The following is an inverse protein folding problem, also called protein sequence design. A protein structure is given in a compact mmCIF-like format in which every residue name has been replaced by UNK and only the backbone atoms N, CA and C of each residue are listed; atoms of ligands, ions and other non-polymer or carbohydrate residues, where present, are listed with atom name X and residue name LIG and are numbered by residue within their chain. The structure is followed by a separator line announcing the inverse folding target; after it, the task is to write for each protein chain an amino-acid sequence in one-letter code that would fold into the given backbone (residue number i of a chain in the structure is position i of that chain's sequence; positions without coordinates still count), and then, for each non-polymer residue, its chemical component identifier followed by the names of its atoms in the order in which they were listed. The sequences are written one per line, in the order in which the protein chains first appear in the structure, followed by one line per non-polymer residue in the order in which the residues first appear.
data_IF_428495743749
#
_entry.id   IF_428495743749
#
_cell.length_a   1.000
_cell.length_b   1.000
_cell.length_c   1.000
_cell.angle_alpha   90.00
_cell.angle_beta   90.00
_cell.angle_gamma   90.00
#
_symmetry.space_group_name_H-M   'P 1'
#
loop_
_entity.id
_entity.type
_entity.pdbx_description
1 polymer ?
#
# COMPACT_ATOMS: atom_id res chain seq x y z
N UNK A 1 10.19 -20.10 17.53
CA UNK A 1 8.66 -20.42 17.87
C UNK A 1 8.10 -19.37 16.43
N UNK A 2 8.24 -17.75 16.64
CA UNK A 2 7.67 -17.36 15.49
C UNK A 2 7.93 -17.62 14.09
N UNK A 3 8.91 -18.25 13.31
CA UNK A 3 9.47 -18.86 12.27
C UNK A 3 9.07 -20.06 11.98
N UNK A 4 9.10 -20.90 13.26
CA UNK A 4 8.77 -22.16 13.75
C UNK A 4 7.60 -22.78 13.10
N UNK A 5 6.74 -22.16 13.78
CA UNK A 5 4.77 -22.10 13.94
C UNK A 5 4.99 -21.21 12.43
N UNK A 6 5.35 -20.54 11.49
CA UNK A 6 5.39 -20.02 10.24
C UNK A 6 5.27 -21.17 9.69
N UNK A 7 6.79 -21.79 9.46
CA UNK A 7 6.97 -23.04 8.50
C UNK A 7 6.04 -24.17 8.95
N UNK A 8 5.42 -24.48 10.28
CA UNK A 8 4.14 -25.65 10.35
C UNK A 8 3.27 -25.17 9.00
N UNK A 9 3.07 -23.74 9.67
CA UNK A 9 1.90 -23.51 8.71
C UNK A 9 1.80 -23.42 7.05
N UNK A 10 3.38 -22.94 6.79
CA UNK A 10 3.67 -23.13 5.35
C UNK A 10 3.39 -24.94 4.96
N UNK A 11 3.91 -25.79 5.37
CA UNK A 11 4.38 -27.25 5.39
C UNK A 11 2.68 -27.96 5.81
N UNK A 12 1.65 -27.04 6.56
CA UNK A 12 0.83 -27.80 7.09
C UNK A 12 1.44 -29.36 7.75
N UNK A 13 2.52 -29.37 8.74
CA UNK A 13 2.81 -30.01 9.24
C UNK A 13 2.01 -31.07 10.53
N UNK A 14 1.22 -30.55 10.62
CA UNK A 14 -0.14 -30.78 11.58
C UNK A 14 -1.67 -31.49 10.92
N UNK A 15 -1.78 -31.18 9.41
CA UNK A 15 -2.47 -32.18 8.13
C UNK A 15 -4.16 -31.20 8.72
N UNK A 16 -4.00 -29.72 9.20
CA UNK A 16 -4.84 -28.96 9.42
C UNK A 16 -5.97 -28.49 8.30
N UNK A 17 -4.82 -28.51 7.00
CA UNK A 17 -5.92 -28.00 5.82
C UNK A 17 -5.48 -26.73 5.74
N UNK A 18 -4.98 -25.99 6.29
CA UNK A 18 -4.71 -24.17 6.26
C UNK A 18 -3.41 -23.96 5.81
N UNK A 19 -3.73 -23.23 5.06
CA UNK A 19 -2.35 -22.54 4.22
C UNK A 19 -2.62 -20.85 4.51
N UNK A 20 -1.18 -20.57 4.58
CA UNK A 20 -0.76 -19.00 5.01
C UNK A 20 -1.55 -18.04 4.20
N UNK A 21 -2.20 -17.16 4.43
CA UNK A 21 -3.27 -16.35 3.83
C UNK A 21 -2.12 -14.92 3.65
N UNK A 22 -2.90 -13.76 3.25
CA UNK A 22 -1.54 -12.57 2.98
C UNK A 22 -1.97 -11.84 4.27
N UNK A 23 -2.51 -12.34 5.40
CA UNK A 23 -2.40 -11.61 6.66
C UNK A 23 -1.19 -12.53 7.29
N UNK A 24 -1.47 -13.99 7.29
CA UNK A 24 -0.25 -14.46 7.74
C UNK A 24 1.39 -14.02 7.53
N UNK A 25 1.29 -14.03 6.00
CA UNK A 25 2.52 -13.35 5.12
C UNK A 25 2.55 -11.80 5.40
N UNK A 26 1.77 -11.05 6.12
CA UNK A 26 2.01 -9.42 6.54
C UNK A 26 2.84 -10.06 7.74
N UNK A 27 2.36 -10.17 8.52
CA UNK A 27 2.45 -10.57 9.87
C UNK A 27 4.20 -11.09 10.39
N UNK A 28 4.15 -12.04 9.63
CA UNK A 28 6.15 -12.42 9.14
C UNK A 28 6.91 -11.50 8.92
N UNK A 29 6.16 -10.83 7.90
CA UNK A 29 6.99 -9.44 7.63
C UNK A 29 7.05 -8.42 8.99
N UNK A 30 6.16 -8.40 9.36
CA UNK A 30 6.62 -7.67 10.41
C UNK A 30 7.23 -8.23 11.42
N UNK A 31 7.04 -9.12 11.80
CA UNK A 31 8.15 -9.99 13.23
C UNK A 31 9.78 -9.96 12.08
N UNK A 32 9.43 -10.14 11.01
CA UNK A 32 10.89 -10.26 10.47
C UNK A 32 11.88 -8.63 10.81
N UNK A 33 10.67 -7.52 10.53
CA UNK A 33 11.15 -6.21 10.65
C UNK A 33 11.63 -6.02 12.36
N UNK A 34 10.64 -6.22 13.21
CA UNK A 34 11.17 -6.14 14.66
C UNK A 34 12.22 -6.73 15.22
N UNK A 35 12.44 -8.10 14.87
CA UNK A 35 13.33 -8.89 15.33
C UNK A 35 14.95 -8.92 14.70
N UNK A 36 14.91 -8.04 13.53
CA UNK A 36 16.01 -8.10 12.72
C UNK A 36 16.66 -6.64 12.64
N UNK A 37 18.35 -6.64 12.64
CA UNK A 37 18.40 -5.13 12.41
C UNK A 37 18.65 -4.98 10.57
N UNK A 38 18.21 -3.87 10.83
CA UNK A 38 17.70 -3.20 9.43
C UNK A 38 18.43 -3.35 8.49
N UNK A 39 19.94 -3.35 8.44
CA UNK A 39 20.92 -3.53 7.56
C UNK A 39 21.70 -4.86 7.64
N UNK A 40 20.55 -5.61 8.48
CA UNK A 40 21.43 -7.20 8.13
C UNK A 40 21.01 -7.77 7.01
N UNK A 41 22.06 -8.64 6.71
CA UNK A 41 22.08 -9.79 5.52
C UNK A 41 20.97 -11.00 6.00
N UNK A 42 20.35 -11.19 6.81
CA UNK A 42 19.75 -12.04 7.87
C UNK A 42 17.94 -11.51 7.31
N UNK A 43 17.73 -9.92 7.50
CA UNK A 43 17.03 -9.14 7.17
C UNK A 43 16.26 -9.52 5.65
N UNK A 44 17.16 -9.29 5.29
CA UNK A 44 17.00 -9.13 4.01
C UNK A 44 16.41 -10.66 3.09
N UNK A 45 17.62 -11.72 3.57
CA UNK A 45 17.32 -12.89 2.95
C UNK A 45 15.89 -13.58 3.32
N UNK A 46 15.47 -13.15 5.01
CA UNK A 46 14.25 -13.27 5.75
C UNK A 46 13.36 -12.58 5.03
N UNK A 47 12.99 -11.63 4.47
CA UNK A 47 12.26 -10.98 3.69
C UNK A 47 11.88 -11.44 2.06
N UNK A 48 13.35 -12.43 1.23
CA UNK A 48 12.87 -12.48 0.41
C UNK A 48 12.22 -13.90 0.30
N UNK A 49 12.44 -14.73 1.35
CA UNK A 49 11.63 -16.19 1.75
C UNK A 49 10.60 -15.71 1.76
N UNK A 50 10.01 -14.87 2.51
CA UNK A 50 8.66 -14.97 3.17
C UNK A 50 7.84 -14.46 1.63
N UNK A 51 8.14 -13.47 1.13
CA UNK A 51 7.68 -12.71 -0.17
C UNK A 51 7.62 -13.58 -1.41
N UNK A 52 8.62 -14.77 -1.44
CA UNK A 52 8.67 -15.30 -2.43
C UNK A 52 7.42 -16.55 -2.10
N UNK A 53 7.33 -17.06 -0.78
CA UNK A 53 5.92 -17.90 -0.33
C UNK A 53 4.66 -17.06 -0.91
N UNK A 54 4.70 -15.86 -0.21
CA UNK A 54 3.66 -15.25 -0.70
C UNK A 54 2.97 -14.84 -2.24
N UNK A 55 3.84 -15.11 -2.56
CA UNK A 55 4.35 -15.08 -4.25
C UNK A 55 3.61 -16.26 -5.28
N UNK A 56 4.54 -17.37 -4.85
CA UNK A 56 3.80 -18.72 -5.11
C UNK A 56 2.90 -19.20 -4.48
N UNK A 57 1.87 -18.43 -3.53
CA UNK A 57 0.50 -19.18 -2.77
C UNK A 57 -0.61 -17.86 -3.96
N UNK A 58 0.24 -17.06 -4.75
CA UNK A 58 -0.47 -15.88 -4.72
C UNK A 58 -1.76 -14.96 -3.93
N UNK A 59 -0.74 -14.91 -2.85
CA UNK A 59 -1.76 -14.19 -1.36
C UNK A 59 -0.59 -12.39 -1.38
N UNK A 60 -0.22 -11.94 -2.36
CA UNK A 60 -0.18 -10.73 -2.28
C UNK A 60 -0.71 -9.74 -2.29
N UNK A 61 -1.18 -9.38 -0.98
CA UNK A 61 -2.27 -8.39 -1.08
C UNK A 61 -1.72 -6.81 -0.90
N UNK A 62 -2.19 -5.85 -0.94
CA UNK A 62 -1.61 -4.63 -0.30
C UNK A 62 -1.37 -4.23 1.61
N UNK A 63 -1.38 -5.32 1.92
CA UNK A 63 -1.53 -5.69 3.40
C UNK A 63 0.35 -6.09 3.44
N UNK A 64 0.21 -7.08 2.84
CA UNK A 64 1.52 -7.28 2.33
C UNK A 64 2.50 -6.61 1.80
N UNK A 65 2.42 -6.12 0.78
CA UNK A 65 3.15 -5.01 0.62
C UNK A 65 3.51 -3.34 1.26
N UNK A 66 2.64 -3.55 2.18
CA UNK A 66 2.55 -2.28 2.94
C UNK A 66 3.47 -2.55 4.45
N UNK A 67 3.63 -4.59 4.70
CA UNK A 67 4.44 -4.89 5.61
C UNK A 67 5.61 -5.02 5.08
N UNK A 68 6.15 -5.38 3.83
CA UNK A 68 7.01 -5.60 3.66
C UNK A 68 7.94 -3.76 2.98
N UNK A 69 6.90 -3.08 2.35
CA UNK A 69 7.90 -1.36 2.85
C UNK A 69 8.11 -0.88 4.20
N UNK A 70 7.65 -1.40 5.58
CA UNK A 70 8.20 -1.53 6.33
C UNK A 70 9.16 -2.36 7.08
N UNK A 71 8.83 -3.08 6.55
CA UNK A 71 10.21 -4.06 6.50
C UNK A 71 11.20 -3.79 5.80
N UNK A 72 11.27 -2.98 4.71
CA UNK A 72 13.03 -2.90 4.31
C UNK A 72 13.60 -1.66 4.71
N UNK A 73 14.81 -1.87 5.07
CA UNK A 73 15.22 -0.01 5.24
C UNK A 73 15.49 0.49 4.50
N UNK A 74 15.73 0.60 3.27
CA UNK A 74 15.31 1.24 2.00
C UNK A 74 15.07 1.13 1.01
N UNK A 75 14.36 2.23 -0.07
CA UNK A 75 14.01 1.91 -1.39
C UNK A 75 14.50 1.13 -2.00
N UNK A 76 15.83 1.17 -2.13
CA UNK A 76 17.08 0.18 -2.84
C UNK A 76 17.03 -0.88 -2.82
N UNK A 77 16.51 -1.71 -1.92
CA UNK A 77 16.68 -3.21 -1.83
C UNK A 77 15.44 -3.46 -1.65
N UNK A 78 13.99 -2.82 -1.65
CA UNK A 78 12.60 -2.97 -1.74
C UNK A 78 12.48 -2.98 -3.50
N UNK A 79 13.16 -1.98 -4.05
CA UNK A 79 13.03 -2.35 -5.82
C UNK A 79 13.32 -3.38 -6.43
N UNK A 80 15.00 -3.75 -5.60
CA UNK A 80 15.60 -5.28 -6.00
C UNK A 80 14.73 -6.25 -6.24
N UNK A 81 13.97 -6.55 -4.73
CA UNK A 81 13.40 -7.53 -4.31
C UNK A 81 12.16 -7.43 -5.51
N UNK A 82 11.44 -6.53 -5.26
CA UNK A 82 10.35 -6.37 -6.34
C UNK A 82 10.29 -6.40 -7.64
N UNK A 83 11.38 -6.12 -8.06
CA UNK A 83 12.16 -6.21 -9.76
C UNK A 83 11.33 -5.28 -10.33
N UNK A 84 11.08 -4.30 -10.03
CA UNK A 84 10.44 -3.08 -10.68
C UNK A 84 10.78 -1.83 -10.93
N UNK A 85 10.60 -1.90 -12.38
CA UNK A 85 11.43 -1.30 -13.51
C UNK A 85 11.17 0.45 -12.89
N UNK A 86 10.97 0.88 -12.13
CA UNK A 86 10.50 1.89 -11.63
C UNK A 86 9.92 2.55 -9.85
N UNK A 87 10.22 3.66 -9.35
CA UNK A 87 9.98 4.46 -7.98
C UNK A 87 9.27 3.37 -7.24
N UNK A 88 9.91 2.66 -6.07
CA UNK A 88 9.01 1.94 -5.24
C UNK A 88 8.51 3.28 -4.36
N UNK A 89 8.01 4.46 -4.40
CA UNK A 89 7.50 5.17 -3.84
C UNK A 89 6.05 5.36 -4.66
N UNK A 90 5.71 5.23 -5.65
CA UNK A 90 4.57 4.84 -6.58
C UNK A 90 3.74 3.39 -6.66
N UNK A 91 4.20 2.40 -5.66
CA UNK A 91 2.77 1.52 -5.48
C UNK A 91 1.65 1.86 -5.48
N UNK A 92 0.63 2.67 -5.67
CA UNK A 92 -0.39 2.65 -5.62
C UNK A 92 -1.49 1.65 -5.57
N UNK A 93 -0.71 0.50 -6.46
CA UNK A 93 -2.00 -0.57 -6.62
C UNK A 93 -1.16 -1.58 -7.20
N UNK A 94 -1.66 -3.03 -6.61
CA UNK A 94 -1.06 -4.21 -6.23
C UNK A 94 -1.03 -4.76 -7.43
N UNK A 95 -2.21 -4.28 -8.36
CA UNK A 95 -2.74 -4.67 -9.53
C UNK A 95 -1.59 -4.47 -10.22
N UNK A 96 -0.52 -3.65 -10.42
CA UNK A 96 0.79 -3.51 -11.06
C UNK A 96 1.38 -4.85 -11.00
N UNK A 97 1.51 -5.84 -9.82
CA UNK A 97 2.40 -7.13 -10.12
C UNK A 97 1.52 -7.95 -11.30
N UNK A 98 2.21 -9.08 -11.47
CA UNK A 98 1.55 -9.98 -11.86
C UNK A 98 0.63 -11.04 -11.00
N UNK A 99 -0.61 -11.10 -12.12
CA UNK A 99 -1.93 -11.44 -11.72
C UNK A 99 -1.59 -12.95 -10.60
N UNK A 100 -1.01 -13.94 -11.13
CA UNK A 100 -0.37 -14.74 -10.46
C UNK A 100 -0.01 -14.99 -8.70
N UNK A 101 0.68 -13.79 -8.58
CA UNK A 101 0.59 -13.52 -7.18
C UNK A 101 -0.85 -12.78 -6.46
N UNK A 102 -1.33 -12.58 -6.95
CA UNK A 102 -2.45 -11.34 -6.84
C UNK A 102 -4.21 -12.80 -6.58
N UNK A 103 -3.23 -13.76 -7.39
CA UNK A 103 -5.03 -14.40 -7.75
C UNK A 103 -5.63 -15.40 -6.38
N UNK A 104 -5.48 -15.58 -5.07
CA UNK A 104 -6.05 -16.09 -4.61
C UNK A 104 -6.99 -14.43 -3.30
N UNK A 105 -6.17 -13.24 -3.66
CA UNK A 105 -6.59 -12.03 -2.91
C UNK A 105 -7.56 -11.98 -3.70
N UNK A 106 -9.29 -11.45 -2.60
CA UNK A 106 -10.22 -10.90 -3.31
C UNK A 106 -9.68 -9.40 -4.07
N UNK A 107 -10.63 -8.29 -4.58
CA UNK A 107 -10.52 -7.32 -4.76
C UNK A 107 -10.64 -6.04 -4.79
N UNK A 108 -11.06 -5.98 -3.25
CA UNK A 108 -11.11 -5.07 -2.24
C UNK A 108 -9.80 -4.74 -1.51
N UNK A 109 -9.16 -5.97 -1.42
CA UNK A 109 -7.77 -6.01 -0.44
C UNK A 109 -6.52 -5.71 -1.71
N UNK A 110 -6.86 -5.79 -3.01
CA UNK A 110 -5.28 -5.37 -4.03
C UNK A 110 -5.24 -3.89 -4.26
N UNK A 111 -6.27 -3.52 -3.48
CA UNK A 111 -5.94 -1.52 -3.55
C UNK A 111 -5.07 -1.48 -2.54
N UNK A 112 -4.18 -0.66 -2.79
CA UNK A 112 -3.29 0.09 -1.50
C UNK A 112 -4.26 1.67 -1.99
N UNK A 113 -4.86 1.58 -0.65
CA UNK A 113 -5.45 3.53 -0.86
C UNK A 113 -4.46 4.35 -1.06
N UNK A 114 -4.59 5.26 -1.72
CA UNK A 114 -4.30 6.41 -2.17
C UNK A 114 -4.23 7.59 -1.00
N UNK A 115 -4.13 8.39 0.00
CA UNK A 115 -4.31 9.35 1.00
C UNK A 115 -5.14 10.01 0.19
N UNK A 116 -5.51 10.27 -1.24
CA UNK A 116 -6.34 11.37 -1.98
C UNK A 116 -7.52 10.81 -2.06
N UNK A 117 -7.52 9.11 -1.90
CA UNK A 117 -9.23 8.74 -2.48
C UNK A 117 -9.73 8.71 -1.53
N UNK A 118 -9.50 8.13 -0.14
CA UNK A 118 -10.38 8.76 0.78
C UNK A 118 -10.94 10.44 1.60
N UNK A 119 -10.12 11.58 0.78
CA UNK A 119 -10.87 12.74 1.20
C UNK A 119 -11.70 13.04 -0.18
N UNK A 120 -11.38 12.28 -1.51
CA UNK A 120 -12.46 12.91 -2.79
C UNK A 120 -13.67 12.13 -1.99
N UNK A 121 -13.89 10.67 -2.12
CA UNK A 121 -15.13 10.44 -1.41
C UNK A 121 -16.26 11.05 -0.56
N UNK A 122 -15.28 11.23 0.33
CA UNK A 122 -16.19 12.31 2.13
C UNK A 122 -16.63 13.53 1.05
N UNK A 123 -15.85 14.16 0.16
CA UNK A 123 -15.86 15.59 -0.46
C UNK A 123 -17.17 15.84 -1.82
N UNK A 124 -17.83 14.17 -1.88
CA UNK A 124 -18.71 14.11 -3.07
C UNK A 124 -19.84 13.81 -2.67
N UNK A 125 -19.83 13.77 -1.00
CA UNK A 125 -21.11 13.63 -0.55
C UNK A 125 -21.61 14.85 -0.12
N UNK A 126 -20.78 15.69 0.12
CA UNK A 126 -20.80 17.31 0.72
C UNK A 126 -21.34 18.36 -0.26
N UNK A 127 -21.02 17.59 -1.45
CA UNK A 127 -21.43 18.72 -2.94
C UNK A 127 -23.07 17.98 -3.18
N UNK A 128 -23.50 16.96 -3.24
CA UNK A 128 -24.64 16.66 -3.50
C UNK A 128 -25.96 17.31 -3.12
N UNK A 129 -25.79 18.16 -2.06
CA UNK A 129 -26.62 18.70 -1.32
C UNK A 129 -26.98 20.33 -0.65
N UNK A 130 -26.63 21.08 -2.33
CA UNK A 130 -26.23 22.45 -2.54
C UNK A 130 -26.80 22.76 -3.95
N UNK A 131 -27.68 21.89 -4.53
CA UNK A 131 -28.07 21.99 -5.86
C UNK A 131 -30.30 22.32 -5.49
N UNK A 132 -30.17 23.84 -5.00
CA UNK A 132 -31.42 24.46 -4.63
C UNK A 132 -31.16 25.08 -3.97
N UNK A 133 -32.14 26.34 -4.25
CA UNK A 133 -32.91 27.45 -4.00
C UNK A 133 -31.22 28.43 -3.59
N UNK A 134 -31.81 29.85 -4.32
CA UNK A 134 -31.27 31.06 -3.66
C UNK A 134 -30.62 32.49 -5.07
N UNK A 135 -31.70 33.07 -5.47
CA UNK A 135 -31.70 34.33 -6.66
C UNK A 135 -30.97 35.05 -6.05
N UNK A 136 -30.78 36.23 -6.62
CA UNK A 136 -30.35 37.90 -6.48
C UNK A 136 -28.80 37.96 -6.14
N UNK A 137 -28.52 39.23 -5.89
CA UNK A 137 -28.66 40.27 -6.75
C UNK A 137 -27.23 40.92 -7.16
N UNK A 138 -27.17 41.96 -8.09
CA UNK A 138 -26.15 42.89 -8.45
C UNK A 138 -25.83 43.42 -6.80
N UNK A 139 -24.35 44.31 -7.10
CA UNK A 139 -23.62 44.85 -6.48
C UNK A 139 -22.67 46.05 -7.18
N UNK A 140 -22.44 46.67 -8.35
CA UNK A 140 -21.12 47.51 -8.43
C UNK A 140 -20.21 48.74 -7.70
N UNK A 141 -19.54 47.94 -7.38
CA UNK A 141 -18.41 49.20 -7.08
C UNK A 141 -16.60 49.02 -7.27
N UNK A 142 -15.96 49.17 -7.98
CA UNK A 142 -14.90 49.43 -8.08
C UNK A 142 -14.55 51.11 -8.67
N UNK A 143 -13.85 51.67 -7.57
CA UNK A 143 -14.10 53.24 -7.71
C UNK A 143 -12.19 53.15 -7.54
N UNK A 144 -11.73 53.92 -8.62
CA UNK A 144 -10.52 54.20 -8.57
C UNK A 144 -9.12 54.54 -8.05
N UNK A 145 -7.83 54.08 -8.12
CA UNK A 145 -6.85 55.44 -8.22
C UNK A 145 -5.50 55.02 -8.30
N UNK A 146 -5.00 54.57 -9.32
CA UNK A 146 -3.39 55.44 -9.38
C UNK A 146 -2.35 54.75 -8.46
N UNK A 147 -1.45 54.13 -8.59
CA UNK A 147 -0.23 55.01 -9.56
C UNK A 147 1.26 53.56 -10.19
N UNK A 148 1.86 53.85 -10.57
CA UNK A 148 2.64 54.67 -11.63
C UNK A 148 3.51 53.49 -12.61
N UNK A 149 3.55 54.18 -13.75
CA UNK A 149 4.74 53.45 -14.85
C UNK A 149 5.58 54.90 -14.68
N UNK A 150 6.89 54.51 -14.65
CA UNK A 150 8.16 55.10 -15.85
C UNK A 150 9.32 54.16 -14.91
N UNK A 151 10.18 53.23 -15.85
CA UNK A 151 11.44 53.72 -16.26
C UNK A 151 11.70 53.61 -17.68
#
# INVERSE_FOLDING_TARGET
IALETYSDLLNDNFDLGVRPDHFAFAEMLNVVAKNTDSESIERRQRIEEVFGDACSAGQVSSLVVKAMQSACPNDIILADLLRLRGSVASIESVNMFPRQWTSKVPQEFRRVASRKDHFQKQSKFYRKGKEGQGKSSNHKSKNKRRSNAKN
#
